data_IF_667480356764
#
_entry.id   IF_667480356764
#
_cell.length_a   1.000
_cell.length_b   1.000
_cell.length_c   1.000
_cell.angle_alpha   90.00
_cell.angle_beta   90.00
_cell.angle_gamma   90.00
#
_symmetry.space_group_name_H-M   'P 1'
#
loop_
_entity.id
_entity.type
_entity.pdbx_description
1 polymer ?
#
# COMPACT_ATOMS: atom_id res chain seq x y z
N UNK A 1 -0.16 -7.86 -14.29
CA UNK A 1 -0.96 -6.94 -13.05
C UNK A 1 -0.10 -6.64 -11.93
N UNK A 2 0.55 -7.75 -11.56
CA UNK A 2 1.03 -8.04 -10.06
C UNK A 2 2.46 -6.84 -9.70
N UNK A 3 3.50 -7.47 -10.83
CA UNK A 3 4.63 -6.46 -10.72
C UNK A 3 4.89 -4.69 -10.37
N UNK A 4 3.55 -4.37 -11.08
CA UNK A 4 3.44 -3.24 -10.90
C UNK A 4 3.25 -2.64 -9.29
N UNK A 5 2.09 -3.24 -8.66
CA UNK A 5 2.14 -3.17 -7.17
C UNK A 5 2.66 -3.52 -6.45
N UNK A 6 4.06 -4.85 -7.10
CA UNK A 6 4.50 -5.16 -6.24
C UNK A 6 6.00 -4.19 -5.73
N UNK A 7 6.40 -3.39 -6.94
CA UNK A 7 7.38 -2.12 -7.17
C UNK A 7 6.64 -0.66 -6.60
N UNK A 8 5.49 -0.59 -6.29
CA UNK A 8 4.83 0.39 -5.17
C UNK A 8 5.21 0.51 -3.55
N UNK A 9 4.66 -1.56 -3.78
CA UNK A 9 4.71 -1.62 -2.11
C UNK A 9 6.36 -1.14 -2.05
N UNK A 10 7.37 -1.71 -2.85
CA UNK A 10 8.87 -1.82 -2.52
C UNK A 10 9.21 -0.25 -2.58
N UNK A 11 8.13 0.61 -3.36
CA UNK A 11 8.66 2.70 -3.37
C UNK A 11 8.11 2.83 -1.88
N UNK A 12 6.99 2.33 -1.37
CA UNK A 12 6.23 3.07 -0.28
C UNK A 12 7.18 2.21 1.37
N UNK A 13 7.87 0.87 0.89
CA UNK A 13 8.88 0.39 2.36
C UNK A 13 10.21 1.61 2.14
N UNK A 14 10.44 1.66 0.97
CA UNK A 14 11.83 2.44 1.33
C UNK A 14 11.69 3.95 1.39
N UNK A 15 10.53 4.87 1.41
CA UNK A 15 9.76 6.12 1.56
C UNK A 15 9.87 6.24 3.01
N UNK A 16 8.99 4.95 3.42
CA UNK A 16 7.88 5.24 5.05
C UNK A 16 8.43 4.20 5.79
N UNK A 17 9.36 3.28 5.25
CA UNK A 17 9.53 2.16 5.81
C UNK A 17 8.87 1.21 6.57
N UNK A 18 8.93 0.99 8.09
CA UNK A 18 7.48 0.09 8.69
C UNK A 18 5.95 1.47 8.74
N UNK A 19 5.85 2.72 8.59
CA UNK A 19 4.85 3.17 8.30
C UNK A 19 3.85 3.16 6.76
N UNK A 20 4.88 2.16 5.88
CA UNK A 20 4.28 2.03 4.59
C UNK A 20 2.82 1.60 4.26
N UNK A 21 2.65 0.48 5.49
CA UNK A 21 0.87 -0.23 5.56
C UNK A 21 -0.01 1.34 6.05
N UNK A 22 0.41 1.88 6.83
CA UNK A 22 -0.32 2.98 7.17
C UNK A 22 -0.45 4.18 6.70
N UNK A 23 0.35 4.58 5.58
CA UNK A 23 0.32 5.54 4.64
C UNK A 23 -0.48 4.97 3.51
N UNK A 24 -0.47 3.24 2.63
CA UNK A 24 -1.10 3.27 1.87
C UNK A 24 -2.73 3.30 2.47
N UNK A 25 -3.16 2.87 3.64
CA UNK A 25 -4.14 3.00 4.52
C UNK A 25 -5.00 4.20 4.21
N UNK A 26 -3.83 5.11 4.83
CA UNK A 26 -4.47 6.56 5.03
C UNK A 26 -5.09 6.91 3.55
N UNK A 27 -4.12 6.73 2.68
CA UNK A 27 -4.26 7.01 1.17
C UNK A 27 -5.71 6.39 0.22
N UNK A 28 -6.28 5.26 1.02
CA UNK A 28 -7.36 4.15 0.82
C UNK A 28 -8.74 4.80 1.07
N UNK A 29 -8.26 5.62 2.47
CA UNK A 29 -9.36 6.59 2.75
C UNK A 29 -9.59 7.32 2.53
N UNK A 30 -8.71 8.38 1.93
CA UNK A 30 -8.30 9.73 1.45
C UNK A 30 -9.46 9.66 0.21
N UNK A 31 -8.91 8.63 -0.82
CA UNK A 31 -9.46 8.22 -1.94
C UNK A 31 -10.92 7.64 -2.06
N UNK A 32 -11.06 7.28 -1.02
CA UNK A 32 -12.79 6.74 -0.69
C UNK A 32 -13.53 8.17 -0.38
N UNK A 33 -12.98 8.89 0.27
CA UNK A 33 -13.81 10.14 0.86
C UNK A 33 -13.91 11.34 -0.49
N UNK A 34 -13.08 11.21 -1.12
CA UNK A 34 -12.86 12.12 -2.44
C UNK A 34 -13.43 11.54 -3.45
N UNK A 35 -14.44 10.46 -3.37
CA UNK A 35 -15.09 9.49 -4.70
C UNK A 35 -14.28 8.84 -5.54
N UNK A 36 -12.59 8.43 -5.54
CA UNK A 36 -12.01 8.07 -6.47
C UNK A 36 -11.75 6.82 -5.82
N UNK A 37 -12.98 6.04 -6.26
CA UNK A 37 -12.71 4.77 -5.71
C UNK A 37 -11.91 3.65 -6.43
N UNK A 38 -12.22 3.76 -7.78
CA UNK A 38 -10.65 3.13 -8.51
C UNK A 38 -9.08 3.25 -7.69
N UNK A 39 -8.74 4.29 -7.74
CA UNK A 39 -7.39 4.66 -6.84
C UNK A 39 -7.37 3.91 -5.53
N UNK A 40 -8.84 4.25 -4.84
CA UNK A 40 -9.38 3.68 -3.08
C UNK A 40 -8.61 2.14 -3.45
N UNK A 41 -9.60 1.44 -4.43
CA UNK A 41 -9.30 -0.18 -5.01
C UNK A 41 -7.50 -0.32 -5.02
N UNK A 42 -6.99 -0.37 -5.50
CA UNK A 42 -5.78 0.16 -5.74
C UNK A 42 -4.39 0.22 -4.53
N UNK A 43 -5.10 0.83 -3.56
CA UNK A 43 -4.37 1.38 -1.86
C UNK A 43 -4.55 -0.13 -1.55
N UNK A 44 -5.91 0.13 -1.42
CA UNK A 44 -6.46 -1.26 -1.04
C UNK A 44 -5.30 -2.93 -0.94
N UNK A 45 -5.10 -2.61 -2.52
CA UNK A 45 -4.83 -3.98 -2.61
C UNK A 45 -3.13 -3.49 -2.64
N UNK A 46 -2.47 -2.76 -2.29
CA UNK A 46 -0.96 -2.34 -1.71
C UNK A 46 -0.95 -2.42 -0.34
N UNK A 47 -2.01 -2.15 0.50
CA UNK A 47 -2.10 -2.41 1.97
C UNK A 47 -2.09 -4.31 1.99
N UNK A 48 -2.75 -4.92 1.13
CA UNK A 48 -2.38 -6.38 1.57
C UNK A 48 -1.93 -6.85 1.15
N UNK A 49 -0.50 -6.05 0.39
CA UNK A 49 0.44 -6.35 -0.66
C UNK A 49 1.83 -6.66 0.75
N UNK A 50 1.58 -5.25 1.16
CA UNK A 50 2.29 -4.48 2.31
C UNK A 50 2.07 -5.54 3.65
N UNK A 51 0.87 -6.29 3.68
CA UNK A 51 0.91 -6.98 4.80
C UNK A 51 1.25 -8.70 5.13
N UNK A 52 1.40 -8.70 3.57
CA UNK A 52 1.74 -10.22 2.88
C UNK A 52 3.58 -10.29 3.68
N UNK A 53 4.42 -8.74 2.90
CA UNK A 53 5.75 -8.70 3.07
C UNK A 53 5.95 -8.39 4.46
N UNK A 54 5.53 -7.85 5.26
CA UNK A 54 5.95 -7.74 6.57
C UNK A 54 6.67 -8.97 7.17
N UNK A 55 6.04 -10.00 7.73
CA UNK A 55 6.48 -11.10 7.98
C UNK A 55 8.37 -11.10 7.64
N UNK A 56 8.56 -10.89 6.50
CA UNK A 56 9.75 -11.25 5.43
C UNK A 56 10.54 -9.53 5.71
N UNK A 57 10.04 -8.49 6.71
CA UNK A 57 11.08 -7.78 6.81
C UNK A 57 11.25 -7.07 8.53
N UNK A 58 10.57 -7.99 8.63
CA UNK A 58 10.85 -7.97 10.57
C UNK A 58 12.13 -9.30 10.72
N UNK A 59 12.48 -10.34 9.86
CA UNK A 59 12.97 -11.04 10.21
C UNK A 59 14.59 -11.40 9.63
#
# INVERSE_FOLDING_TARGET
MNQQLSRYAEALVFVHGLGAESEAARHATLCERTGDAETAVTWRRLVEELRRRKPKLDA
#
